data_IF_976127526304
#
_entry.id   IF_976127526304
#
_cell.length_a   1.000
_cell.length_b   1.000
_cell.length_c   1.000
_cell.angle_alpha   90.00
_cell.angle_beta   90.00
_cell.angle_gamma   90.00
#
_symmetry.space_group_name_H-M   'P 1'
#
loop_
_entity.id
_entity.type
_entity.pdbx_description
1 polymer ?
#
# COMPACT_ATOMS: atom_id res chain seq x y z
N UNK A 1 2.77 14.65 -37.21
CA UNK A 1 2.47 16.13 -36.09
C UNK A 1 2.56 17.23 -35.76
N UNK A 2 1.85 18.23 -36.52
CA UNK A 2 2.24 19.56 -36.44
C UNK A 2 2.60 19.79 -34.54
N UNK A 3 3.09 20.59 -34.64
CA UNK A 3 3.70 21.22 -32.91
C UNK A 3 1.96 21.75 -32.33
N UNK A 4 1.32 22.33 -33.21
CA UNK A 4 -0.43 22.60 -32.22
C UNK A 4 -1.19 21.07 -31.66
N UNK A 5 -1.11 20.36 -33.21
CA UNK A 5 -1.64 18.98 -32.53
C UNK A 5 -0.94 18.08 -31.62
N UNK A 6 0.84 18.53 -31.16
CA UNK A 6 1.14 18.06 -30.42
C UNK A 6 0.80 18.54 -29.26
N UNK A 7 1.23 19.85 -28.93
CA UNK A 7 0.16 20.48 -28.13
C UNK A 7 -1.01 20.12 -27.63
N UNK A 8 -1.54 20.08 -28.33
CA UNK A 8 -3.43 19.62 -28.09
C UNK A 8 -3.74 18.19 -27.96
N UNK A 9 -2.50 17.16 -28.30
CA UNK A 9 -2.75 15.63 -27.95
C UNK A 9 -2.45 15.44 -25.80
N UNK A 10 -1.02 16.59 -25.76
CA UNK A 10 -0.76 16.48 -24.57
C UNK A 10 -1.21 17.48 -23.84
N UNK A 11 -2.38 18.12 -23.72
CA UNK A 11 -2.54 19.13 -22.72
C UNK A 11 -3.74 18.16 -21.50
N UNK A 12 -4.19 17.38 -22.39
CA UNK A 12 -5.39 16.63 -21.07
C UNK A 12 -4.06 15.78 -19.85
N UNK A 13 -2.87 15.41 -20.37
CA UNK A 13 -1.94 14.26 -19.45
C UNK A 13 -1.28 15.65 -18.69
N UNK A 14 -1.01 16.57 -19.47
CA UNK A 14 -0.16 17.85 -18.87
C UNK A 14 -1.05 18.33 -17.51
N UNK A 15 -2.47 18.70 -18.18
CA UNK A 15 -3.43 19.09 -16.46
C UNK A 15 -3.84 18.01 -15.59
N UNK A 16 -3.64 16.58 -15.95
CA UNK A 16 -3.70 15.94 -14.98
C UNK A 16 -2.47 15.86 -14.21
N UNK A 17 -1.46 15.70 -14.76
CA UNK A 17 -0.27 15.78 -14.04
C UNK A 17 0.27 16.96 -12.79
N UNK A 18 0.11 18.09 -13.34
CA UNK A 18 -0.25 19.10 -12.39
C UNK A 18 -1.31 19.01 -10.92
N UNK A 19 -2.71 18.55 -11.44
CA UNK A 19 -3.19 18.12 -10.70
C UNK A 19 -2.47 17.23 -9.42
N UNK A 20 -2.26 15.90 -9.76
CA UNK A 20 -1.56 15.30 -9.40
C UNK A 20 -0.25 15.69 -8.35
N UNK A 21 0.37 16.05 -9.30
CA UNK A 21 1.76 16.55 -8.72
C UNK A 21 1.13 17.58 -7.34
N UNK A 22 0.13 18.63 -7.43
CA UNK A 22 -0.35 19.74 -6.48
C UNK A 22 -1.48 18.23 -5.33
N UNK A 23 -1.99 17.77 -5.76
CA UNK A 23 -2.05 16.79 -4.41
C UNK A 23 -1.39 16.00 -3.86
N UNK A 24 -0.02 15.38 -4.40
CA UNK A 24 0.66 14.85 -3.67
C UNK A 24 1.56 15.32 -3.13
N UNK A 25 1.92 16.57 -3.58
CA UNK A 25 3.06 17.17 -2.50
C UNK A 25 2.13 18.09 -1.50
N UNK A 26 1.25 18.53 -1.69
CA UNK A 26 0.47 18.41 -0.53
C UNK A 26 0.29 17.58 0.40
N UNK A 27 -0.67 16.79 0.32
CA UNK A 27 -0.96 15.88 0.96
C UNK A 27 -0.65 14.57 0.30
N UNK A 28 0.52 13.34 0.52
CA UNK A 28 0.65 12.17 -0.32
C UNK A 28 0.10 11.14 0.38
N UNK A 29 -0.46 11.41 1.71
CA UNK A 29 -1.35 10.42 2.41
C UNK A 29 -2.76 10.14 1.74
N UNK A 30 -3.16 10.44 1.02
CA UNK A 30 -4.58 10.94 0.06
C UNK A 30 -4.68 9.58 -0.57
N UNK A 31 -5.63 8.22 -0.39
CA UNK A 31 -5.73 7.54 -0.89
C UNK A 31 -6.28 8.14 -2.62
N UNK A 32 -6.81 9.37 -3.23
CA UNK A 32 -7.49 10.11 -4.53
C UNK A 32 -5.81 9.72 -5.29
N UNK A 33 -4.68 10.55 -4.20
CA UNK A 33 -3.17 10.38 -5.44
C UNK A 33 -3.36 8.90 -6.46
N UNK A 34 -3.41 8.07 -6.26
CA UNK A 34 -3.54 6.72 -7.24
C UNK A 34 -4.36 6.85 -7.82
N UNK A 35 -5.37 7.25 -7.79
CA UNK A 35 -6.40 7.50 -8.91
C UNK A 35 -6.22 8.77 -9.82
N UNK A 36 -5.52 10.03 -9.25
CA UNK A 36 -5.01 11.00 -9.98
C UNK A 36 -3.49 10.64 -11.19
N UNK A 37 -2.67 9.48 -10.24
CA UNK A 37 -2.00 9.29 -10.68
C UNK A 37 -2.29 8.30 -12.38
N UNK A 38 -3.21 7.30 -12.50
CA UNK A 38 -3.52 6.72 -12.98
C UNK A 38 -4.20 6.91 -14.07
N UNK A 39 -5.13 7.85 -13.42
CA UNK A 39 -5.45 8.85 -15.15
C UNK A 39 -4.43 9.77 -15.38
N UNK A 40 -3.34 10.49 -15.27
CA UNK A 40 -2.45 10.81 -15.63
C UNK A 40 -1.63 9.92 -16.53
N UNK A 41 -1.49 8.92 -16.05
CA UNK A 41 -0.27 7.79 -16.50
C UNK A 41 -1.22 7.19 -17.83
N UNK A 42 -2.31 6.84 -17.95
CA UNK A 42 -3.37 6.12 -18.68
C UNK A 42 -3.18 7.56 -19.51
N UNK A 43 -3.75 8.90 -19.59
CA UNK A 43 -3.51 10.07 -20.55
C UNK A 43 -2.41 10.02 -21.21
N UNK A 44 -1.29 9.56 -20.48
CA UNK A 44 0.15 10.21 -20.87
C UNK A 44 0.49 9.17 -21.84
N UNK A 45 -0.19 8.00 -21.32
CA UNK A 45 0.60 6.64 -22.48
C UNK A 45 0.05 6.42 -23.52
N UNK A 46 -1.72 7.30 -23.71
CA UNK A 46 -2.52 7.71 -25.05
C UNK A 46 -2.29 8.19 -26.09
N UNK A 47 -2.05 9.45 -25.34
CA UNK A 47 -0.92 10.66 -26.10
C UNK A 47 0.60 10.29 -26.53
N UNK A 48 1.27 9.62 -26.01
CA UNK A 48 2.19 9.16 -26.24
C UNK A 48 2.58 7.93 -27.79
N UNK A 49 1.11 7.24 -27.66
CA UNK A 49 0.56 6.57 -28.55
C UNK A 49 0.57 7.04 -29.40
N UNK A 50 -0.73 8.36 -29.47
CA UNK A 50 -0.58 8.83 -30.72
C UNK A 50 0.23 9.62 -31.69
N UNK A 51 0.94 10.44 -30.41
CA UNK A 51 2.14 11.29 -31.07
C UNK A 51 3.88 10.43 -32.15
N UNK A 52 3.62 8.66 -31.06
CA UNK A 52 4.41 7.83 -31.93
C UNK A 52 3.66 7.43 -33.40
N UNK A 53 2.79 7.48 -33.38
CA UNK A 53 1.41 6.49 -34.47
C UNK A 53 1.60 7.69 -35.49
N UNK A 54 1.58 9.25 -35.27
CA UNK A 54 1.71 10.20 -36.01
C UNK A 54 2.75 10.89 -36.29
N UNK A 55 3.98 10.08 -35.75
CA UNK A 55 5.55 10.40 -36.32
C UNK A 55 5.80 10.15 -37.62
N UNK A 56 5.08 9.55 -38.19
CA UNK A 56 5.30 8.52 -39.73
C UNK A 56 6.70 7.90 -39.58
N UNK A 57 7.66 7.50 -38.19
CA UNK A 57 8.64 6.70 -38.23
C UNK A 57 8.15 5.48 -38.13
N UNK A 58 8.58 5.05 -39.08
CA UNK A 58 8.16 3.36 -39.05
C UNK A 58 8.90 2.86 -38.12
N UNK A 59 9.90 3.53 -37.88
CA UNK A 59 11.02 2.14 -37.12
C UNK A 59 10.87 2.72 -35.52
N UNK A 60 10.63 3.76 -35.22
CA UNK A 60 9.69 4.29 -33.72
C UNK A 60 8.27 3.44 -33.53
N UNK A 61 7.49 3.35 -34.22
CA UNK A 61 6.63 3.11 -34.57
C UNK A 61 6.20 1.30 -34.30
N UNK A 62 7.63 0.56 -35.36
CA UNK A 62 7.74 -0.79 -34.97
C UNK A 62 8.20 -1.45 -33.82
N UNK A 63 9.20 -0.56 -33.42
CA UNK A 63 9.66 -0.79 -32.05
C UNK A 63 9.03 -0.48 -30.78
N UNK A 64 8.33 0.81 -31.31
CA UNK A 64 7.45 0.70 -29.61
C UNK A 64 6.26 -0.03 -29.55
N UNK A 65 5.98 -0.75 -31.34
CA UNK A 65 4.82 -1.52 -30.90
C UNK A 65 4.88 -3.07 -30.68
N UNK A 66 6.50 -3.26 -31.10
CA UNK A 66 6.36 -4.57 -30.82
C UNK A 66 6.73 -4.70 -29.22
N UNK A 67 7.68 -3.80 -28.80
CA UNK A 67 7.39 -3.59 -26.85
C UNK A 67 6.00 -3.74 -26.24
N UNK A 68 5.00 -3.24 -26.63
CA UNK A 68 3.95 -2.89 -25.99
C UNK A 68 3.26 -4.40 -26.46
N UNK A 69 3.23 -5.01 -27.43
CA UNK A 69 3.17 -6.59 -27.80
C UNK A 69 3.54 -7.55 -26.63
N UNK A 70 4.99 -7.45 -26.34
CA UNK A 70 5.57 -8.29 -25.82
C UNK A 70 5.71 -7.80 -24.18
N UNK A 71 4.58 -6.88 -23.75
CA UNK A 71 4.21 -6.29 -22.23
C UNK A 71 2.80 -6.37 -22.05
N UNK A 72 2.22 -6.98 -23.19
CA UNK A 72 0.74 -7.12 -23.05
C UNK A 72 1.21 -8.59 -23.25
N UNK A 73 2.01 -9.62 -23.73
CA UNK A 73 1.67 -11.07 -23.79
C UNK A 73 2.36 -11.10 -22.59
N UNK A 74 3.25 -10.56 -21.61
CA UNK A 74 4.33 -10.98 -20.34
C UNK A 74 2.59 -10.71 -19.29
N UNK A 75 1.96 -9.94 -19.77
CA UNK A 75 0.71 -9.59 -18.73
C UNK A 75 -0.44 -10.90 -18.91
N UNK A 76 -0.62 -10.53 -20.03
CA UNK A 76 -1.43 -12.29 -20.20
C UNK A 76 -0.87 -13.79 -19.96
N UNK A 77 0.54 -13.51 -19.58
CA UNK A 77 1.09 -14.88 -19.44
C UNK A 77 0.97 -14.91 -17.82
N UNK A 78 1.09 -14.18 -17.33
CA UNK A 78 0.75 -13.35 -15.58
C UNK A 78 -0.39 -14.22 -15.07
N UNK A 79 -1.53 -13.05 -15.82
CA UNK A 79 -2.74 -13.50 -15.46
C UNK A 79 -3.14 -14.86 -15.41
N UNK A 80 -2.33 -15.33 -16.97
CA UNK A 80 -2.64 -16.82 -16.97
C UNK A 80 -2.30 -17.82 -15.73
N UNK A 81 -1.05 -17.63 -15.42
CA UNK A 81 -0.52 -18.11 -14.27
C UNK A 81 -0.56 -17.93 -13.12
N UNK A 82 -1.62 -17.02 -12.69
CA UNK A 82 -2.05 -16.35 -10.93
C UNK A 82 -2.40 -17.44 -10.50
N UNK A 83 -3.14 -18.71 -10.78
CA UNK A 83 -3.71 -19.28 -9.79
C UNK A 83 -2.16 -20.27 -8.84
N UNK A 84 -1.15 -20.44 -10.25
CA UNK A 84 -0.14 -21.04 -9.48
C UNK A 84 1.21 -20.44 -8.90
N UNK A 85 1.02 -18.89 -9.06
CA UNK A 85 1.72 -18.09 -7.97
C UNK A 85 0.87 -18.06 -6.32
N UNK A 86 -0.36 -17.79 -6.79
CA UNK A 86 -0.91 -17.79 -5.12
C UNK A 86 -1.18 -18.86 -4.55
N UNK A 87 -0.99 -19.88 -5.25
CA UNK A 87 -0.94 -21.32 -4.79
C UNK A 87 0.64 -21.38 -3.89
N UNK A 88 1.36 -21.06 -4.43
CA UNK A 88 2.85 -21.55 -4.45
C UNK A 88 3.12 -20.27 -3.82
N UNK A 89 2.78 -19.81 -3.62
CA UNK A 89 2.87 -18.64 -2.49
C UNK A 89 2.29 -19.19 -1.14
N UNK A 90 0.82 -19.31 -1.11
CA UNK A 90 0.58 -19.63 -0.34
C UNK A 90 1.09 -21.09 0.89
N UNK A 91 1.74 -21.86 -0.01
CA UNK A 91 2.20 -23.03 0.19
C UNK A 91 3.65 -22.55 1.62
N UNK A 92 4.45 -21.99 0.72
CA UNK A 92 5.39 -20.70 1.08
C UNK A 92 5.35 -20.52 2.74
N UNK A 93 4.11 -19.23 2.37
CA UNK A 93 3.99 -18.91 3.80
C UNK A 93 3.07 -19.77 5.17
N UNK A 94 2.71 -21.07 4.22
CA UNK A 94 2.26 -22.06 5.35
C UNK A 94 3.96 -22.78 5.79
N UNK A 95 4.42 -22.68 5.35
CA UNK A 95 5.98 -23.18 5.54
C UNK A 95 7.07 -22.77 7.10
N UNK A 96 6.58 -21.47 6.51
CA UNK A 96 7.55 -20.73 6.95
C UNK A 96 6.82 -19.69 8.67
N UNK A 97 5.30 -19.73 8.31
CA UNK A 97 4.71 -19.01 9.30
C UNK A 97 3.55 -19.52 10.08
N UNK A 98 3.30 -19.14 10.97
CA UNK A 98 1.66 -19.49 11.88
C UNK A 98 0.62 -19.47 11.07
N UNK A 99 -0.31 -20.95 11.33
CA UNK A 99 -1.28 -20.98 10.38
C UNK A 99 -2.63 -19.77 11.12
N UNK A 100 -2.28 -19.13 11.07
CA UNK A 100 -3.54 -17.70 11.71
C UNK A 100 -4.51 -17.53 10.54
N UNK A 101 -5.29 -17.14 10.21
CA UNK A 101 -6.23 -16.60 9.18
C UNK A 101 -5.81 -15.70 8.35
N UNK A 102 -5.16 -14.95 8.91
CA UNK A 102 -4.50 -13.72 8.29
C UNK A 102 -3.03 -14.39 7.99
N UNK A 103 -2.52 -15.36 7.70
CA UNK A 103 -1.72 -15.73 7.07
C UNK A 103 -1.79 -16.67 6.01
N UNK A 104 -3.36 -17.30 5.91
CA UNK A 104 -4.06 -17.78 4.50
C UNK A 104 -4.64 -17.45 3.67
N UNK A 105 -4.34 -15.68 3.67
CA UNK A 105 -5.60 -14.75 2.62
C UNK A 105 -5.62 -15.57 1.37
N UNK A 106 -3.83 -15.77 0.82
CA UNK A 106 -3.45 -16.02 -0.48
C UNK A 106 -4.21 -16.99 -0.84
N UNK A 107 -4.00 -18.41 0.16
CA UNK A 107 -5.09 -19.74 0.15
C UNK A 107 -6.28 -19.45 -0.52
N UNK A 108 -7.05 -18.52 0.10
CA UNK A 108 -8.58 -18.65 0.32
C UNK A 108 -8.82 -17.78 -0.65
N UNK A 109 -8.07 -16.71 -1.05
CA UNK A 109 -7.83 -16.26 -2.63
C UNK A 109 -8.21 -17.09 -3.87
N UNK A 110 -6.66 -17.88 -3.51
CA UNK A 110 -6.27 -19.12 -4.40
C UNK A 110 -8.04 -20.14 -4.58
N UNK A 111 -8.30 -20.27 -4.11
CA UNK A 111 -9.71 -21.47 -4.01
C UNK A 111 -10.55 -20.51 -4.52
N UNK A 112 -10.89 -19.06 -4.02
CA UNK A 112 -12.17 -18.16 -4.28
C UNK A 112 -12.26 -18.39 -5.44
N UNK A 113 -10.67 -18.12 -6.14
CA UNK A 113 -10.71 -17.40 -8.00
C UNK A 113 -10.99 -18.79 -8.59
N UNK A 114 -10.21 -20.06 -8.11
CA UNK A 114 -10.82 -21.22 -8.91
C UNK A 114 -11.90 -21.86 -8.82
N UNK A 115 -12.86 -22.00 -7.87
CA UNK A 115 -14.04 -21.84 -7.55
C UNK A 115 -15.01 -21.05 -8.49
N UNK A 116 -14.48 -19.75 -8.87
CA UNK A 116 -14.95 -18.64 -9.69
C UNK A 116 -15.14 -18.93 -11.04
N UNK A 117 -14.05 -19.49 -11.45
CA UNK A 117 -13.34 -20.32 -12.26
C UNK A 117 -14.53 -21.09 -12.88
N UNK A 118 -14.21 -22.36 -11.86
CA UNK A 118 -15.38 -23.68 -12.47
C UNK A 118 -16.80 -23.33 -12.32
N UNK A 119 -17.52 -22.05 -11.19
CA UNK A 119 -18.68 -21.92 -11.48
C UNK A 119 -19.15 -21.35 -13.03
N UNK A 120 -18.27 -20.48 -13.45
CA UNK A 120 -18.38 -19.44 -14.66
C UNK A 120 -18.07 -20.47 -16.16
N UNK A 121 -17.09 -22.17 -15.92
CA UNK A 121 -17.72 -22.63 -16.73
C UNK A 121 -18.46 -23.60 -16.62
N UNK A 122 -18.97 -24.36 -15.76
CA UNK A 122 -19.49 -25.16 -15.68
C UNK A 122 -21.25 -25.34 -15.37
N UNK A 123 -21.23 -24.10 -13.85
CA UNK A 123 -22.59 -23.25 -13.43
C UNK A 123 -23.82 -22.68 -14.37
N UNK A 124 -23.29 -22.47 -15.32
CA UNK A 124 -24.51 -22.72 -16.62
C UNK A 124 -25.76 -23.64 -16.50
N UNK A 125 -24.83 -25.11 -16.20
CA UNK A 125 -25.43 -26.00 -16.62
C UNK A 125 -26.27 -26.37 -15.65
N UNK A 126 -26.20 -26.31 -14.66
CA UNK A 126 -26.63 -26.55 -13.08
C UNK A 126 -27.75 -25.22 -12.51
N UNK A 127 -27.63 -24.18 -12.65
CA UNK A 127 -28.25 -22.81 -12.46
C UNK A 127 -29.24 -22.96 -13.30
N UNK A 128 -30.50 -22.26 -12.94
CA UNK A 128 -31.07 -21.79 -13.65
C UNK A 128 -30.94 -20.30 -14.48
N UNK A 129 -31.10 -19.98 -16.08
CA UNK A 129 -30.53 -19.02 -16.54
C UNK A 129 -30.29 -17.65 -15.76
N UNK A 130 -31.85 -17.59 -15.21
CA UNK A 130 -31.87 -15.51 -14.73
C UNK A 130 -30.78 -15.60 -13.48
N UNK A 131 -30.35 -16.76 -12.73
CA UNK A 131 -29.74 -16.92 -11.68
C UNK A 131 -28.52 -16.53 -11.73
N UNK A 132 -28.21 -17.57 -12.78
CA UNK A 132 -26.86 -17.52 -13.47
C UNK A 132 -26.81 -16.45 -14.44
N UNK A 133 -27.15 -15.31 -14.67
CA UNK A 133 -26.80 -14.24 -15.30
C UNK A 133 -26.91 -13.22 -13.95
N UNK A 134 -27.84 -13.17 -13.51
CA UNK A 134 -27.23 -12.18 -12.02
C UNK A 134 -26.03 -12.66 -11.23
N UNK A 135 -25.56 -14.11 -11.10
CA UNK A 135 -24.83 -14.03 -10.46
C UNK A 135 -23.22 -13.82 -11.06
N UNK A 136 -23.04 -13.71 -12.34
CA UNK A 136 -22.56 -13.55 -13.38
C UNK A 136 -22.10 -12.11 -13.34
N UNK A 137 -23.35 -11.28 -13.66
CA UNK A 137 -23.33 -9.91 -13.07
C UNK A 137 -22.40 -9.30 -12.03
N UNK A 138 -23.22 -10.18 -10.54
CA UNK A 138 -22.62 -9.80 -9.71
C UNK A 138 -21.20 -9.91 -9.19
N UNK A 139 -20.54 -11.10 -9.44
CA UNK A 139 -19.16 -11.72 -9.76
C UNK A 139 -18.47 -10.34 -10.78
N UNK A 140 -18.53 -10.23 -11.75
CA UNK A 140 -18.34 -9.47 -12.68
C UNK A 140 -17.47 -8.32 -12.60
N UNK A 141 -18.87 -7.28 -12.18
CA UNK A 141 -18.84 -6.15 -11.37
C UNK A 141 -18.11 -5.95 -10.16
N UNK A 142 -18.28 -7.16 -9.07
CA UNK A 142 -17.73 -7.43 -8.10
C UNK A 142 -16.26 -7.51 -7.95
N UNK A 143 -15.74 -8.41 -9.06
CA UNK A 143 -14.24 -8.37 -9.32
C UNK A 143 -13.53 -7.37 -9.72
N UNK A 144 -14.64 -6.63 -11.01
CA UNK A 144 -13.50 -5.26 -11.62
C UNK A 144 -13.46 -4.22 -10.38
N UNK A 145 -14.35 -3.71 -9.63
CA UNK A 145 -14.43 -3.13 -8.39
C UNK A 145 -13.51 -3.38 -7.53
N UNK A 146 -13.17 -4.62 -7.14
CA UNK A 146 -12.04 -5.20 -6.07
C UNK A 146 -10.55 -4.82 -7.03
N UNK A 147 -10.29 -5.18 -7.55
CA UNK A 147 -9.26 -4.98 -9.29
C UNK A 147 -9.15 -3.16 -9.39
N UNK A 148 -10.21 -2.75 -9.43
CA UNK A 148 -9.64 -1.24 -9.71
C UNK A 148 -9.51 -0.56 -8.25
N UNK A 149 -9.67 -1.03 -7.08
CA UNK A 149 -9.84 -0.18 -5.63
C UNK A 149 -8.19 -1.11 -5.36
N UNK A 150 -8.03 -2.32 -5.54
CA UNK A 150 -6.56 -2.81 -5.50
C UNK A 150 -5.94 -2.20 -6.11
N UNK A 151 -5.94 -1.98 -7.46
CA UNK A 151 -4.57 -1.48 -8.42
C UNK A 151 -4.21 0.27 -8.05
N UNK A 152 -5.81 0.80 -7.95
CA UNK A 152 -5.37 2.06 -6.75
C UNK A 152 -4.45 2.42 -5.77
N UNK A 153 -4.98 1.16 -4.84
CA UNK A 153 -3.96 1.20 -3.67
C UNK A 153 -2.48 0.81 -4.01
N UNK A 154 -2.56 -0.38 -4.50
CA UNK A 154 -0.94 -0.59 -5.19
C UNK A 154 -0.17 0.89 -5.72
N UNK A 155 -0.85 1.43 -6.46
CA UNK A 155 -0.48 3.16 -7.03
C UNK A 155 -0.09 3.40 -5.82
N UNK A 156 -0.96 3.93 -4.96
CA UNK A 156 -0.05 4.83 -4.18
C UNK A 156 0.11 4.01 -3.12
N UNK A 157 0.52 3.08 -2.76
CA UNK A 157 1.21 2.72 -2.10
C UNK A 157 2.93 2.62 -2.95
N UNK A 158 3.14 1.89 -4.02
CA UNK A 158 4.26 2.58 -4.42
C UNK A 158 4.58 3.77 -4.39
N UNK A 159 4.11 4.58 -5.20
CA UNK A 159 4.04 6.14 -5.10
C UNK A 159 4.36 6.61 -3.73
N UNK A 160 4.08 6.07 -2.41
CA UNK A 160 4.22 7.28 -1.09
C UNK A 160 5.68 6.21 -0.73
N UNK A 161 5.77 4.86 -0.99
CA UNK A 161 7.13 4.52 -0.60
C UNK A 161 8.49 5.06 -1.61
N UNK A 162 8.14 5.86 -3.03
CA UNK A 162 9.10 6.03 -3.70
C UNK A 162 9.52 7.82 -2.79
N UNK A 163 8.51 8.49 -2.58
CA UNK A 163 8.18 9.86 -1.87
C UNK A 163 9.98 9.74 -1.22
N UNK A 164 10.76 10.95 -1.72
CA UNK A 164 11.71 11.45 -1.29
C UNK A 164 11.94 11.82 0.41
N UNK A 165 12.58 11.67 1.25
CA UNK A 165 12.48 12.17 2.71
C UNK A 165 13.40 12.95 3.21
N UNK A 166 13.57 13.89 3.02
CA UNK A 166 14.62 14.85 3.95
C UNK A 166 15.02 14.87 4.87
N UNK A 167 16.44 15.30 5.08
CA UNK A 167 17.60 14.33 5.92
C UNK A 167 17.66 15.57 7.29
N UNK A 168 16.18 16.28 7.50
CA UNK A 168 16.32 17.31 8.79
C UNK A 168 15.13 17.32 9.32
N UNK A 169 15.07 16.28 10.39
CA UNK A 169 14.05 15.40 11.18
C UNK A 169 14.46 15.66 12.99
N UNK A 170 13.78 16.56 13.72
CA UNK A 170 14.08 17.03 14.54
C UNK A 170 13.46 15.48 15.81
N UNK A 171 12.42 14.79 14.90
CA UNK A 171 12.15 13.39 15.47
C UNK A 171 11.57 12.39 14.61
N UNK A 172 12.39 11.22 15.32
CA UNK A 172 12.17 9.92 14.38
C UNK A 172 11.27 9.13 15.28
N UNK A 173 10.06 8.35 14.86
CA UNK A 173 9.13 7.45 15.47
C UNK A 173 8.90 6.23 14.63
N UNK A 174 9.65 5.27 15.40
CA UNK A 174 9.61 4.21 15.08
C UNK A 174 8.49 3.10 15.62
N UNK A 175 7.61 2.29 14.97
CA UNK A 175 6.22 1.77 15.21
C UNK A 175 6.67 0.62 15.45
N UNK A 176 6.07 -0.04 16.50
CA UNK A 176 5.62 -1.23 16.88
C UNK A 176 5.12 -2.79 15.32
N UNK A 177 5.72 -3.79 16.08
CA UNK A 177 5.26 -5.10 14.80
C UNK A 177 5.55 -5.96 15.28
N UNK A 178 4.97 -6.09 16.71
CA UNK A 178 5.23 -7.41 17.76
C UNK A 178 6.63 -8.48 17.95
N UNK A 179 6.62 -8.62 19.22
CA UNK A 179 8.11 -9.16 19.64
C UNK A 179 7.63 -11.08 19.28
N UNK A 180 8.80 -11.46 19.46
CA UNK A 180 8.77 -12.66 19.41
C UNK A 180 9.00 -13.29 20.73
N UNK A 181 8.66 -14.71 21.11
CA UNK A 181 8.80 -15.19 22.50
C UNK A 181 8.53 -14.14 23.69
N UNK A 182 7.95 -12.74 23.30
CA UNK A 182 7.47 -11.79 24.60
C UNK A 182 8.90 -11.04 24.64
N UNK A 183 9.50 -11.05 24.30
CA UNK A 183 10.82 -9.74 24.93
C UNK A 183 11.96 -9.99 23.40
N UNK A 184 11.78 -10.50 22.53
CA UNK A 184 12.82 -10.74 21.10
C UNK A 184 12.48 -9.67 19.74
N UNK A 185 13.01 -9.15 19.61
CA UNK A 185 12.33 -8.29 18.45
C UNK A 185 12.76 -9.09 17.33
N UNK A 186 11.57 -9.09 16.20
CA UNK A 186 11.16 -9.49 15.23
C UNK A 186 12.32 -8.99 14.30
N UNK A 187 11.92 -10.06 13.32
CA UNK A 187 13.05 -9.60 11.84
C UNK A 187 12.10 -8.32 10.72
N UNK A 188 11.08 -8.55 11.17
CA UNK A 188 10.15 -7.03 10.84
C UNK A 188 10.05 -5.82 11.47
N UNK A 189 10.20 -5.87 13.06
CA UNK A 189 10.42 -5.03 13.78
C UNK A 189 11.98 -4.37 13.57
N UNK A 190 12.85 -5.26 13.72
CA UNK A 190 14.30 -5.22 13.30
C UNK A 190 14.82 -4.23 12.09
N UNK A 191 14.23 -4.14 11.24
CA UNK A 191 14.36 -4.03 10.04
C UNK A 191 13.44 -2.63 9.57
N UNK A 192 13.04 -1.95 10.72
CA UNK A 192 11.88 -0.46 11.36
C UNK A 192 13.38 0.24 11.56
N UNK A 193 13.37 -0.34 12.69
CA UNK A 193 14.42 0.07 14.12
C UNK A 193 15.67 0.53 13.20
N UNK A 194 16.65 -0.58 12.28
CA UNK A 194 17.69 -0.81 11.40
C UNK A 194 17.93 0.69 10.24
N UNK A 195 16.32 0.90 10.40
CA UNK A 195 15.54 1.82 8.83
C UNK A 195 15.85 3.26 9.43
N UNK A 196 15.51 3.22 11.06
CA UNK A 196 15.43 4.43 11.45
C UNK A 196 17.09 5.11 12.27
N UNK A 197 17.92 3.81 12.55
CA UNK A 197 19.25 4.10 12.20
C UNK A 197 20.22 4.70 11.75
N UNK A 198 19.85 3.80 10.73
CA UNK A 198 20.57 4.24 9.43
C UNK A 198 19.58 5.76 9.41
N UNK A 199 18.92 6.28 8.92
CA UNK A 199 18.10 7.60 9.09
C UNK A 199 19.17 8.45 9.69
N UNK A 200 19.46 7.66 11.26
CA UNK A 200 19.84 8.75 12.35
C UNK A 200 21.19 9.12 11.90
N UNK A 201 22.12 8.33 11.19
CA UNK A 201 23.61 8.59 10.87
C UNK A 201 23.76 8.91 10.18
N UNK A 202 22.56 8.83 9.08
CA UNK A 202 22.76 9.19 7.42
C UNK A 202 22.17 10.64 7.97
N UNK A 203 21.75 11.57 8.72
CA UNK A 203 21.54 13.04 9.09
C UNK A 203 22.37 13.41 9.24
N UNK A 204 23.37 12.91 10.68
CA UNK A 204 24.65 13.45 11.22
C UNK A 204 25.48 13.51 10.49
N UNK A 205 25.84 12.68 9.48
CA UNK A 205 27.07 12.84 8.36
C UNK A 205 26.32 13.63 7.81
N UNK A 206 25.05 13.96 7.45
CA UNK A 206 25.12 15.39 6.34
C UNK A 206 24.86 16.90 7.37
N UNK A 207 25.73 16.84 8.41
CA UNK A 207 26.37 17.90 9.60
C UNK A 207 24.68 18.22 9.87
N UNK A 208 23.56 17.93 10.09
CA UNK A 208 22.21 18.07 10.92
C UNK A 208 22.40 18.10 12.09
N UNK A 209 21.59 18.30 12.97
CA UNK A 209 21.53 17.95 14.37
C UNK A 209 21.21 16.61 14.36
N UNK A 210 21.41 16.02 15.97
CA UNK A 210 21.18 14.20 15.53
C UNK A 210 19.01 14.41 16.05
N UNK A 211 18.69 13.87 15.36
CA UNK A 211 16.74 13.86 15.78
C UNK A 211 16.81 12.44 17.22
N UNK A 212 15.79 13.16 17.83
CA UNK A 212 15.31 12.57 18.94
C UNK A 212 14.63 11.26 18.23
N UNK A 213 14.69 9.52 18.83
CA UNK A 213 13.85 8.96 17.72
C UNK A 213 13.05 8.13 19.63
N UNK A 214 12.07 8.02 18.63
CA UNK A 214 10.32 7.66 19.73
C UNK A 214 10.43 6.24 19.50
N UNK A 215 10.33 5.15 20.35
CA UNK A 215 9.99 4.10 19.67
C UNK A 215 8.62 3.58 20.45
N UNK A 216 7.72 3.24 19.30
CA UNK A 216 6.34 3.65 20.12
C UNK A 216 5.26 2.41 20.03
N UNK A 217 5.06 1.63 20.66
CA UNK A 217 4.48 0.54 20.91
C UNK A 217 4.24 0.01 22.23
N UNK A 218 2.97 -0.57 23.00
CA UNK A 218 2.83 -0.79 23.80
C UNK A 218 3.13 -1.80 24.27
N UNK A 219 2.58 -3.23 25.50
CA UNK A 219 2.70 -4.48 25.30
C UNK A 219 1.43 -5.16 24.95
N UNK A 220 1.56 -6.12 23.87
CA UNK A 220 0.65 -6.98 23.63
C UNK A 220 0.47 -8.03 24.72
N UNK A 221 -0.69 -8.71 24.36
CA UNK A 221 -1.08 -10.01 25.62
C UNK A 221 -0.02 -11.26 25.70
N UNK A 222 0.67 -11.37 25.36
CA UNK A 222 1.54 -12.53 25.02
C UNK A 222 2.96 -11.81 25.32
N UNK A 223 3.47 -10.54 25.31
CA UNK A 223 4.46 -9.85 25.44
C UNK A 223 4.97 -9.99 27.14
N UNK A 224 6.29 -10.04 27.35
CA UNK A 224 6.98 -9.49 28.83
C UNK A 224 7.37 -8.32 29.09
N UNK A 225 7.54 -7.69 28.17
CA UNK A 225 8.21 -6.73 27.79
C UNK A 225 6.74 -5.40 27.19
N UNK A 226 7.26 -3.75 27.02
CA UNK A 226 6.80 -3.44 25.94
C UNK A 226 7.16 -3.57 24.59
N UNK A 227 6.76 -3.49 23.55
CA UNK A 227 7.93 -3.68 22.16
C UNK A 227 8.30 -2.39 22.13
N UNK A 228 8.11 -0.58 22.82
CA UNK A 228 8.93 0.17 22.95
C UNK A 228 10.19 -0.25 23.41
N UNK A 229 10.16 -0.72 24.82
CA UNK A 229 11.14 -0.92 25.59
C UNK A 229 12.40 -2.15 24.84
N UNK A 230 11.68 -3.00 24.26
CA UNK A 230 13.19 -3.48 23.55
C UNK A 230 13.20 -3.25 22.11
N UNK A 231 12.66 -2.11 21.31
CA UNK A 231 13.23 -1.55 20.28
C UNK A 231 14.33 -0.68 20.91
N UNK A 232 14.06 0.40 21.89
CA UNK A 232 14.95 0.61 22.85
C UNK A 232 16.63 0.44 22.61
N UNK A 233 15.97 -1.10 23.35
CA UNK A 233 17.67 -1.87 24.05
C UNK A 233 17.92 -2.26 22.79
N UNK A 234 17.64 -2.78 21.63
CA UNK A 234 18.15 -3.02 20.22
C UNK A 234 19.20 -1.66 19.75
N UNK A 235 18.29 -0.44 19.41
CA UNK A 235 18.97 0.31 19.07
C UNK A 235 20.31 0.98 19.76
N UNK A 236 20.28 1.38 21.58
CA UNK A 236 21.15 0.94 22.13
C UNK A 236 22.38 0.03 22.09
N UNK A 237 22.17 -1.11 21.86
CA UNK A 237 23.07 -2.03 21.52
C UNK A 237 23.69 -2.17 19.94
N UNK A 238 23.08 -1.07 18.80
CA UNK A 238 23.59 -0.89 17.84
C UNK A 238 24.23 0.72 17.78
N UNK A 239 24.43 1.09 18.47
CA UNK A 239 25.35 2.29 19.25
C UNK A 239 24.56 3.54 19.37
N UNK A 240 22.83 3.85 18.75
CA UNK A 240 22.15 5.04 19.57
C UNK A 240 22.78 5.28 20.94
N UNK A 241 23.00 6.69 21.26
CA UNK A 241 22.79 7.05 22.20
C UNK A 241 21.48 7.57 23.06
N UNK A 242 21.32 6.98 24.89
CA UNK A 242 20.17 6.46 25.22
C UNK A 242 19.66 7.92 25.59
N UNK A 243 20.31 9.13 25.59
CA UNK A 243 20.08 10.79 25.40
C UNK A 243 18.96 10.93 24.27
N UNK A 244 19.06 10.36 23.00
CA UNK A 244 18.45 10.53 22.06
C UNK A 244 17.42 9.43 21.85
N UNK A 245 16.85 8.75 22.96
CA UNK A 245 15.68 7.64 22.51
C UNK A 245 14.64 8.68 23.70
N UNK A 246 13.42 8.31 23.27
CA UNK A 246 12.27 8.28 23.89
C UNK A 246 11.56 7.00 23.84
N UNK A 247 10.58 6.58 24.81
CA UNK A 247 9.70 5.32 24.82
C UNK A 247 8.24 5.91 25.22
N UNK A 248 7.12 5.09 23.68
CA UNK A 248 5.99 5.50 24.06
C UNK A 248 5.03 3.75 24.17
N UNK A 249 4.87 3.49 25.61
CA UNK A 249 4.95 1.99 25.77
C UNK A 249 3.33 1.97 26.26
N UNK A 250 2.49 2.75 25.41
CA UNK A 250 1.20 2.28 25.78
C UNK A 250 0.46 2.44 24.94
N UNK A 251 0.53 2.26 23.67
CA UNK A 251 -0.23 2.22 22.48
C UNK A 251 -0.12 0.98 22.04
N UNK A 252 -1.95 0.41 21.71
CA UNK A 252 -1.75 -0.95 21.27
C UNK A 252 -2.81 -0.59 19.64
N UNK A 253 -2.97 0.32 18.88
CA UNK A 253 -3.17 0.76 17.78
C UNK A 253 -1.86 1.64 17.12
N UNK A 254 -1.91 1.53 15.52
CA UNK A 254 -1.06 2.10 14.97
C UNK A 254 -1.61 3.52 15.15
N UNK A 255 -3.15 4.33 15.12
CA UNK A 255 -3.54 5.32 15.28
C UNK A 255 -2.87 6.03 16.86
N UNK A 256 -2.98 5.11 17.93
CA UNK A 256 -2.30 5.39 19.66
C UNK A 256 -0.97 5.58 19.03
N UNK A 257 -0.14 4.70 18.48
CA UNK A 257 0.66 4.90 18.47
C UNK A 257 1.34 6.35 18.18
N UNK A 258 0.81 6.86 16.48
CA UNK A 258 0.86 8.45 16.20
C UNK A 258 0.59 9.84 17.66
N UNK A 259 -0.77 9.32 17.75
CA UNK A 259 -1.27 10.15 18.88
C UNK A 259 -0.33 10.11 20.21
N UNK A 260 -0.11 8.82 20.50
CA UNK A 260 0.72 9.29 21.69
C UNK A 260 2.05 9.70 21.47
N UNK A 261 2.69 9.33 20.32
CA UNK A 261 4.25 9.94 20.13
C UNK A 261 3.98 11.58 19.85
N UNK A 262 3.22 12.01 19.02
CA UNK A 262 2.36 13.71 18.89
C UNK A 262 2.21 13.83 20.73
N UNK A 263 1.97 13.50 21.53
CA UNK A 263 2.14 14.06 22.99
C UNK A 263 2.92 14.11 23.54
N UNK A 264 4.20 13.20 23.15
CA UNK A 264 5.86 12.96 24.24
C UNK A 264 6.38 13.98 23.02
N UNK A 265 6.16 14.57 21.53
CA UNK A 265 6.80 15.71 21.36
C UNK A 265 6.15 16.74 21.93
N UNK A 266 5.25 16.97 22.38
CA UNK A 266 4.39 18.07 22.45
C UNK A 266 4.77 18.09 24.39
N UNK A 267 5.04 17.41 24.80
CA UNK A 267 5.55 17.62 26.58
C UNK A 267 7.34 17.62 26.27
N UNK A 268 8.01 17.83 25.35
CA UNK A 268 9.40 17.68 24.90
C UNK A 268 9.67 18.99 24.81
N UNK A 269 8.86 19.42 24.01
CA UNK A 269 9.37 20.53 23.46
C UNK A 269 8.06 22.38 23.46
N UNK A 270 6.94 21.53 24.04
CA UNK A 270 5.83 22.57 23.79
C UNK A 270 5.03 22.31 22.40
N UNK A 271 4.67 23.85 22.45
CA UNK A 271 3.84 23.50 21.14
C UNK A 271 4.81 24.12 19.62
N UNK A 272 6.15 24.35 20.17
CA UNK A 272 7.50 24.40 18.88
C UNK A 272 7.72 24.16 17.40
N UNK A 273 7.54 24.75 16.31
CA UNK A 273 8.15 23.84 15.48
C UNK A 273 8.72 22.74 15.59
N UNK A 274 8.07 21.08 14.76
CA UNK A 274 9.35 20.05 14.05
C UNK A 274 8.61 19.39 13.08
N UNK A 275 9.33 18.63 13.42
CA UNK A 275 9.83 18.08 11.63
C UNK A 275 9.77 15.96 12.10
N UNK A 276 8.78 15.44 11.87
CA UNK A 276 8.76 14.14 12.73
C UNK A 276 8.69 12.92 11.09
N UNK A 277 9.44 12.61 11.29
CA UNK A 277 9.41 10.84 10.29
C UNK A 277 9.24 9.75 10.69
N UNK A 278 7.94 8.46 10.26
CA UNK A 278 7.99 7.52 11.19
C UNK A 278 8.23 6.71 10.31
N UNK A 279 8.79 5.47 10.66
CA UNK A 279 9.79 4.36 10.44
C UNK A 279 8.36 3.43 10.82
N UNK A 280 8.19 2.55 9.72
CA UNK A 280 7.03 0.89 9.95
C UNK A 280 8.27 0.44 8.28
N UNK A 281 7.17 -0.81 7.89
CA UNK A 281 7.56 -1.74 6.55
C UNK A 281 6.80 -1.15 5.61
N UNK A 282 7.73 -1.47 4.33
CA UNK A 282 7.21 -0.84 3.09
C UNK A 282 5.73 -1.07 2.81
N UNK A 283 5.29 -2.17 3.26
CA UNK A 283 3.64 -2.75 2.49
C UNK A 283 2.82 -1.76 3.55
N UNK A 284 3.01 -1.57 4.90
CA UNK A 284 1.91 -0.46 6.23
C UNK A 284 2.43 0.73 5.97
N UNK A 285 3.52 1.16 5.31
CA UNK A 285 3.28 2.75 5.56
C UNK A 285 2.70 3.36 4.98
N UNK A 286 1.86 3.37 3.57
CA UNK A 286 0.63 4.23 3.18
C UNK A 286 -0.24 3.81 4.21
N UNK A 287 -0.72 2.39 5.13
CA UNK A 287 -1.71 3.00 5.95
C UNK A 287 -1.66 3.47 7.32
N UNK A 288 -0.11 3.23 7.85
CA UNK A 288 0.47 3.99 8.75
C UNK A 288 0.71 5.48 8.63
N UNK A 289 0.57 6.13 7.35
CA UNK A 289 0.75 7.31 6.89
C UNK A 289 -0.72 7.64 7.23
N UNK A 290 -1.89 7.55 6.91
CA UNK A 290 -3.53 7.95 7.04
C UNK A 290 -3.48 8.20 8.21
N UNK A 291 -2.85 6.65 9.10
CA UNK A 291 -3.10 7.23 10.89
C UNK A 291 -2.41 8.51 11.04
N UNK A 292 -1.43 8.61 11.10
CA UNK A 292 -0.10 9.96 10.89
C UNK A 292 -1.28 10.82 10.54
N UNK A 293 -1.99 11.23 9.45
CA UNK A 293 -2.84 12.30 9.27
C UNK A 293 -4.06 12.30 9.93
N UNK A 294 -4.65 11.42 10.57
CA UNK A 294 -5.52 11.23 11.31
C UNK A 294 -5.22 11.69 12.64
N UNK A 295 -4.29 11.35 13.27
CA UNK A 295 -3.47 12.01 14.48
C UNK A 295 -3.35 13.37 14.41
N UNK A 296 -3.16 13.86 13.45
CA UNK A 296 -2.40 15.43 12.99
C UNK A 296 -1.18 15.50 13.66
N UNK A 297 -0.47 14.36 13.18
CA UNK A 297 1.06 14.26 13.59
C UNK A 297 1.81 14.75 11.74
N UNK A 298 2.39 15.74 11.93
CA UNK A 298 2.93 16.53 10.55
C UNK A 298 4.04 15.66 10.13
N UNK A 299 4.11 13.98 10.32
CA UNK A 299 5.15 12.96 9.57
C UNK A 299 4.80 12.18 8.52
N UNK A 300 5.75 12.04 7.73
CA UNK A 300 5.85 10.90 6.69
C UNK A 300 6.22 9.93 7.07
N UNK A 301 6.39 8.96 5.74
CA UNK A 301 7.05 7.11 6.69
C UNK A 301 8.16 6.97 5.74
N UNK A 302 9.12 6.49 6.38
CA UNK A 302 9.93 5.74 5.66
C UNK A 302 9.80 4.36 5.86
N UNK A 303 9.94 3.58 4.51
CA UNK A 303 10.25 2.22 4.81
C UNK A 303 11.02 1.53 5.19
N UNK A 304 10.92 0.06 5.90
CA UNK A 304 12.02 -1.11 6.41
C UNK A 304 11.21 -1.88 5.00
N UNK A 305 12.84 -3.06 4.68
CA UNK A 305 12.37 -4.06 3.76
C UNK A 305 11.45 -5.02 4.37
N UNK A 306 10.88 -5.55 3.77
CA UNK A 306 9.94 -6.71 3.89
C UNK A 306 10.46 -8.51 3.00
N UNK A 307 10.58 -9.26 3.69
CA UNK A 307 10.73 -10.71 2.58
C UNK A 307 9.54 -10.73 1.52
N UNK A 308 10.35 -11.07 0.35
CA UNK A 308 9.31 -10.56 -0.84
C UNK A 308 8.07 -12.07 -0.90
N UNK A 309 8.73 -13.13 -0.19
CA UNK A 309 7.62 -14.17 -0.09
C UNK A 309 6.43 -14.12 1.27
N UNK A 310 6.64 -12.97 2.26
CA UNK A 310 5.61 -12.03 3.11
C UNK A 310 4.44 -11.28 2.49
N UNK A 311 5.50 -10.58 1.50
CA UNK A 311 4.83 -9.71 0.86
C UNK A 311 3.42 -9.65 0.34
N UNK A 312 3.12 -10.35 -0.65
CA UNK A 312 1.72 -10.82 -1.13
C UNK A 312 0.83 -10.74 0.17
N UNK A 313 0.88 -11.92 1.05
CA UNK A 313 -0.16 -11.50 1.94
C UNK A 313 -0.35 -10.59 3.00
N UNK A 314 0.86 -9.58 3.23
CA UNK A 314 0.47 -8.42 3.76
C UNK A 314 0.23 -7.55 3.15
N UNK A 315 0.51 -7.51 1.80
CA UNK A 315 -0.56 -5.96 0.72
C UNK A 315 -1.80 -6.49 0.57
N UNK A 316 -2.28 -7.88 0.86
CA UNK A 316 -3.96 -7.99 0.59
C UNK A 316 -4.21 -7.94 1.97
N UNK A 317 -3.33 -7.99 3.04
CA UNK A 317 -4.18 -7.32 4.52
C UNK A 317 -4.00 -6.44 4.54
N UNK A 318 -3.28 -5.12 4.39
CA UNK A 318 -3.40 -3.67 4.31
C UNK A 318 -4.59 -3.49 3.19
N UNK A 319 -4.34 -3.84 2.11
CA UNK A 319 -5.71 -3.62 1.14
C UNK A 319 -6.95 -3.64 2.12
N UNK A 320 -7.29 -4.86 2.28
CA UNK A 320 -8.62 -5.43 3.30
C UNK A 320 -9.02 -4.00 4.93
N UNK A 321 -7.96 -3.91 5.21
CA UNK A 321 -7.60 -3.06 6.25
C UNK A 321 -8.20 -1.38 5.67
N UNK A 322 -8.08 -1.25 4.52
CA UNK A 322 -8.09 -0.02 4.24
C UNK A 322 -10.09 -0.14 3.76
N UNK A 323 -10.33 -1.49 2.84
CA UNK A 323 -11.74 -1.46 2.47
C UNK A 323 -12.29 -1.07 4.20
N UNK A 324 -12.32 -1.80 4.83
CA UNK A 324 -12.68 -1.50 6.54
C UNK A 324 -12.53 0.10 7.02
N UNK A 325 -11.73 0.72 6.72
CA UNK A 325 -11.50 2.06 7.01
C UNK A 325 -12.35 2.52 6.38
N UNK A 326 -12.60 2.32 5.16
CA UNK A 326 -13.02 3.11 4.22
C UNK A 326 -14.94 2.33 4.23
N UNK A 327 -15.40 1.57 4.86
CA UNK A 327 -16.14 0.68 5.01
C UNK A 327 -17.91 1.25 4.02
N UNK A 328 -18.02 2.65 4.92
CA UNK A 328 -19.10 2.78 3.91
C UNK A 328 -18.78 3.46 2.15
N UNK A 329 -18.03 3.30 1.53
CA UNK A 329 -17.67 4.20 0.55
C UNK A 329 -17.76 2.55 -0.35
N UNK A 330 -17.41 1.50 0.44
CA UNK A 330 -17.42 0.51 0.08
C UNK A 330 -18.68 -0.51 -0.36
N UNK A 331 -19.47 0.09 0.79
CA UNK A 331 -20.94 -0.39 1.13
C UNK A 331 -22.23 0.06 0.11
N UNK A 332 -21.58 1.26 -0.28
CA UNK A 332 -22.30 1.95 -1.41
C UNK A 332 -22.18 1.59 -2.51
N UNK A 333 -20.54 1.36 -2.86
CA UNK A 333 -20.45 0.53 -4.41
C UNK A 333 -21.11 -0.59 -4.46
N UNK A 334 -21.02 -1.58 -3.36
CA UNK A 334 -21.24 -3.15 -3.05
C UNK A 334 -23.35 -3.05 -3.47
N UNK A 335 -23.43 -2.10 -3.12
CA UNK A 335 -24.78 -1.67 -3.15
C UNK A 335 -25.57 -1.62 -4.08
N UNK A 336 -24.84 -0.80 -4.95
CA UNK A 336 -25.12 -0.40 -6.31
C UNK A 336 -24.47 -2.22 -7.31
N UNK A 337 -23.83 -2.61 -7.05
CA UNK A 337 -23.31 -3.82 -7.65
C UNK A 337 -24.81 -5.02 -7.81
N UNK A 338 -24.98 -5.04 -6.39
CA UNK A 338 -26.35 -5.88 -6.13
C UNK A 338 -27.34 -5.56 -6.60
N UNK A 339 -27.72 -4.03 -6.79
CA UNK A 339 -29.26 -3.47 -7.55
C UNK A 339 -28.76 -4.36 -8.90
N UNK A 340 -27.52 -3.39 -9.50
CA UNK A 340 -27.56 -4.14 -11.01
C UNK A 340 -27.35 -5.31 -11.39
N UNK A 341 -26.89 -6.51 -10.48
CA UNK A 341 -27.26 -7.55 -10.83
C UNK A 341 -28.87 -8.29 -10.64
N UNK A 342 -29.40 -8.16 -9.35
CA UNK A 342 -30.56 -7.92 -9.00
C UNK A 342 -31.33 -7.30 -10.46
N UNK A 343 -31.47 -6.35 -11.04
CA UNK A 343 -32.03 -6.40 -12.01
C UNK A 343 -31.88 -6.85 -12.90
N UNK A 344 -31.29 -7.53 -13.73
CA UNK A 344 -30.92 -8.90 -14.50
C UNK A 344 -32.17 -10.09 -13.99
N UNK A 345 -32.47 -10.22 -12.63
CA UNK A 345 -33.16 -11.26 -12.06
C UNK A 345 -34.64 -10.69 -12.50
N UNK A 346 -35.19 -9.78 -12.35
CA UNK A 346 -36.41 -9.18 -12.15
C UNK A 346 -36.65 -9.11 -13.83
N UNK A 347 -35.56 -8.68 -14.78
CA UNK A 347 -36.18 -8.82 -16.23
C UNK A 347 -36.60 -9.84 -17.19
N UNK A 348 -36.25 -11.44 -15.96
CA UNK A 348 -36.34 -12.59 -16.44
C UNK A 348 -38.03 -13.12 -15.91
N UNK A 349 -38.13 -12.58 -14.88
CA UNK A 349 -39.77 -12.52 -14.53
C UNK A 349 -40.57 -11.25 -15.09
#
# INVERSE_FOLDING_TARGET
MTVQETLFVFSIPIVLGIIFAISFTVEPRRLINGWLFNLFAVAFLFALALAILGSSNLLLISVTGTLFIITVLIVILIFTLHLFWLLWNAILVWRREGHSLSNMLTLYIAIGLLLLEIAASFGRRFIPEPIYITLAVFFSFGGLYVLLTLYNFLTVLVLYNLRPQPHNRTFLIVLGAGLLHGDQVSPLLASRIDTAIKFYHKQIKKGRPAPRIIFSGGKGGDETISEALAMQRYALGKGIPEKDTLLEDKSTTTLENMTFSKRLITQEIGEAPYKASFFTNNYHLFRAGIYARMAGIDANGVGGNTSFYFLPNAVIREYLALVVLYKRRHAIAFGIIVIMALAQLLRAW
#
